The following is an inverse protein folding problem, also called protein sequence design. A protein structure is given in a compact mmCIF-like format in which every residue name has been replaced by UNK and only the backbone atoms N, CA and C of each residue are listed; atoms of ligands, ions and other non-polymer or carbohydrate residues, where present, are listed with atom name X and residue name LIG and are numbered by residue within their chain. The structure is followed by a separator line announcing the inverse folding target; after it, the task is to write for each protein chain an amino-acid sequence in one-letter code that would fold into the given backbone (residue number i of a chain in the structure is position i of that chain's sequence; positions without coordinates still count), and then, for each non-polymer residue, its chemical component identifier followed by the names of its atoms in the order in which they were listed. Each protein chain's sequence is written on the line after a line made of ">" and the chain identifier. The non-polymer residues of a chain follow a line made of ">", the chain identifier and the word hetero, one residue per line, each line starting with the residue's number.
data_IF_963416671373
#
_entry.id   IF_963416671373
#
_cell.length_a   1.000
_cell.length_b   1.000
_cell.length_c   1.000
_cell.angle_alpha   90.00
_cell.angle_beta   90.00
_cell.angle_gamma   90.00
#
_symmetry.space_group_name_H-M   'P 1'
#
loop_
_entity.id
_entity.type
_entity.pdbx_description
1 polymer ?
#
# COMPACT_ATOMS: atom_id res chain seq x y z
N UNK A 1 -16.36 7.36 10.21
CA UNK A 1 -15.74 6.97 8.96
C UNK A 1 -17.06 6.01 8.47
N UNK A 2 -17.33 6.11 7.00
CA UNK A 2 -18.57 5.64 6.48
C UNK A 2 -18.32 5.24 5.31
N UNK A 3 -19.09 4.63 4.62
CA UNK A 3 -18.81 3.31 3.52
C UNK A 3 -18.89 4.25 2.23
N UNK A 4 -18.87 5.42 2.14
CA UNK A 4 -18.48 6.30 1.41
C UNK A 4 -17.49 6.76 1.23
N UNK A 5 -16.17 7.11 2.48
CA UNK A 5 -15.07 7.38 2.44
C UNK A 5 -14.21 5.96 1.81
N UNK A 6 -14.95 4.89 2.28
CA UNK A 6 -13.94 3.43 1.80
C UNK A 6 -14.36 3.25 0.31
N UNK A 7 -15.37 3.78 -0.23
CA UNK A 7 -15.51 3.28 -1.91
C UNK A 7 -14.63 4.56 -2.48
N UNK A 8 -14.55 5.66 -2.28
CA UNK A 8 -14.22 6.84 -2.73
C UNK A 8 -12.86 6.54 -3.21
N UNK A 9 -11.92 6.50 -1.73
CA UNK A 9 -10.95 6.25 -1.47
C UNK A 9 -9.86 4.66 -2.53
N UNK A 10 -11.18 3.78 -2.33
CA UNK A 10 -10.32 2.76 -3.58
C UNK A 10 -10.75 3.03 -4.85
N UNK A 11 -11.85 3.75 -5.16
CA UNK A 11 -12.05 4.00 -6.58
C UNK A 11 -10.22 5.28 -7.07
N UNK A 12 -10.26 5.52 -6.30
CA UNK A 12 -9.34 6.59 -6.61
C UNK A 12 -7.89 6.01 -6.81
N UNK A 13 -7.97 5.06 -5.50
CA UNK A 13 -6.34 4.55 -5.71
C UNK A 13 -6.33 3.08 -6.82
N UNK A 14 -7.31 2.59 -7.20
CA UNK A 14 -7.92 1.60 -8.21
C UNK A 14 -7.37 2.63 -9.23
N UNK A 15 -7.63 3.60 -9.98
CA UNK A 15 -7.00 4.41 -10.61
C UNK A 15 -5.80 4.57 -10.71
N UNK A 16 -4.84 4.75 -9.37
CA UNK A 16 -3.02 5.09 -9.36
C UNK A 16 -2.64 3.17 -10.02
N UNK A 17 -3.50 2.36 -9.39
CA UNK A 17 -2.44 1.45 -9.49
C UNK A 17 -2.81 0.65 -11.32
N UNK A 18 -3.93 1.63 -11.93
CA UNK A 18 -4.19 0.58 -12.99
C UNK A 18 -5.64 -0.72 -12.87
N UNK A 19 -6.06 -0.67 -11.75
CA UNK A 19 -6.63 -2.13 -11.42
C UNK A 19 -8.30 -1.22 -11.50
N UNK A 20 -8.94 -2.42 -11.92
CA UNK A 20 -10.71 -2.41 -11.75
C UNK A 20 -11.29 -2.22 -10.75
N UNK A 21 -12.61 -1.04 -9.94
CA UNK A 21 -12.68 -1.10 -8.78
C UNK A 21 -13.09 -2.25 -8.39
N UNK A 22 -14.43 -3.40 -9.02
CA UNK A 22 -14.60 -4.77 -9.05
C UNK A 22 -13.77 -5.11 -8.22
N UNK A 23 -12.56 -5.15 -8.97
CA UNK A 23 -11.34 -6.24 -8.74
C UNK A 23 -10.71 -5.64 -7.83
N UNK A 24 -10.66 -4.62 -6.82
CA UNK A 24 -9.68 -4.18 -5.73
C UNK A 24 -9.70 -5.24 -4.45
N UNK A 25 -10.54 -6.28 -4.54
CA UNK A 25 -10.75 -7.23 -3.10
C UNK A 25 -10.48 -8.86 -3.85
N UNK A 26 -9.70 -8.60 -4.94
CA UNK A 26 -9.62 -10.02 -5.87
C UNK A 26 -8.04 -10.11 -5.42
N UNK A 27 -7.85 -11.27 -5.89
CA UNK A 27 -6.01 -11.85 -6.13
C UNK A 27 -5.45 -10.26 -6.90
N UNK A 28 -4.32 -9.30 -5.77
CA UNK A 28 -3.56 -8.55 -6.57
C UNK A 28 -4.08 -6.88 -6.22
N UNK A 29 -5.13 -6.99 -5.81
CA UNK A 29 -5.74 -5.21 -5.58
C UNK A 29 -5.20 -5.24 -4.17
N UNK A 30 -4.13 -5.89 -3.48
CA UNK A 30 -3.90 -5.58 -2.06
C UNK A 30 -2.92 -4.31 -2.04
N UNK A 31 -2.03 -3.86 -3.32
CA UNK A 31 -1.26 -2.50 -3.22
C UNK A 31 -2.69 -1.34 -3.41
N UNK A 32 -3.69 -1.48 -4.14
CA UNK A 32 -4.62 -0.25 -4.02
C UNK A 32 -5.41 -0.04 -2.93
N UNK A 33 -5.58 -1.17 -1.98
CA UNK A 33 -5.86 -1.35 -0.84
C UNK A 33 -4.96 -0.86 0.37
N UNK A 34 -3.50 -0.87 0.11
CA UNK A 34 -2.47 -0.17 0.98
C UNK A 34 -2.45 1.30 1.10
N UNK A 35 -2.79 2.05 -0.47
CA UNK A 35 -2.91 3.30 -1.13
C UNK A 35 -4.00 3.80 -0.05
N UNK A 36 -4.99 3.12 -0.49
CA UNK A 36 -6.47 3.60 0.65
C UNK A 36 -6.13 4.16 2.13
N UNK A 37 -5.37 3.05 2.29
CA UNK A 37 -5.14 2.65 3.98
C UNK A 37 -4.27 3.92 4.53
N UNK A 38 -3.18 3.85 4.04
CA UNK A 38 -2.29 5.33 3.95
C UNK A 38 -3.06 6.76 4.07
N UNK A 39 -3.98 6.36 2.84
CA UNK A 39 -4.94 7.84 2.81
C UNK A 39 -5.32 8.13 3.78
N UNK A 40 -6.47 7.34 4.76
CA UNK A 40 -7.06 6.99 6.15
C UNK A 40 -6.25 7.08 7.37
N UNK A 41 -5.45 6.83 7.14
CA UNK A 41 -4.27 7.08 8.77
C UNK A 41 -3.62 8.04 8.76
N UNK A 42 -3.55 8.61 7.33
CA UNK A 42 -2.57 10.02 7.23
C UNK A 42 -3.65 10.89 7.25
N UNK A 43 -4.16 11.24 6.14
CA UNK A 43 -5.16 11.82 5.79
C UNK A 43 -6.30 12.32 6.73
N UNK A 44 -7.05 11.57 6.88
CA UNK A 44 -8.50 11.24 7.75
C UNK A 44 -8.26 10.46 9.52
N UNK A 45 -6.67 10.62 9.97
CA UNK A 45 -6.23 10.41 11.36
C UNK A 45 -7.20 8.93 11.53
N UNK A 46 -7.43 8.11 11.01
CA UNK A 46 -8.07 6.50 10.99
C UNK A 46 -7.42 5.54 12.16
N UNK A 47 -7.40 5.28 13.09
CA UNK A 47 -6.34 4.14 13.67
C UNK A 47 -5.83 3.21 12.76
N UNK A 48 -4.82 2.78 12.46
CA UNK A 48 -4.08 1.75 11.24
C UNK A 48 -4.58 0.35 11.86
N UNK A 49 -5.01 -0.02 12.64
CA UNK A 49 -6.18 -1.14 13.31
C UNK A 49 -7.39 -1.33 12.27
N UNK A 50 -8.32 -0.10 12.74
CA UNK A 50 -9.55 0.21 12.19
C UNK A 50 -9.23 -0.11 10.47
N UNK A 51 -8.48 0.99 9.90
CA UNK A 51 -8.45 1.46 8.52
C UNK A 51 -7.84 -0.21 8.25
N UNK A 52 -7.10 -1.11 8.74
CA UNK A 52 -6.84 -2.60 8.29
C UNK A 52 -7.78 -3.15 8.39
N UNK A 53 -9.17 -3.16 9.57
CA UNK A 53 -9.98 -3.93 9.47
C UNK A 53 -11.39 -3.25 8.48
N UNK A 54 -11.47 -2.53 7.53
CA UNK A 54 -12.21 -1.47 6.93
C UNK A 54 -12.07 -2.28 5.14
N UNK A 55 -10.65 -2.49 5.57
CA UNK A 55 -9.98 -2.32 3.95
C UNK A 55 -9.83 -3.87 3.84
N UNK A 56 -9.83 -4.96 4.68
CA UNK A 56 -9.68 -6.46 4.72
C UNK A 56 -8.06 -6.47 4.75
N UNK A 57 -7.11 -5.61 5.12
CA UNK A 57 -6.05 -5.78 5.15
C UNK A 57 -5.34 -6.47 6.34
N UNK A 58 -4.27 -7.43 6.73
CA UNK A 58 -3.35 -7.91 7.51
C UNK A 58 -2.75 -6.62 8.46
N UNK A 59 -2.99 -6.54 9.79
CA UNK A 59 -2.08 -5.27 10.47
C UNK A 59 -1.00 -5.00 9.40
N UNK A 60 -0.25 -5.89 9.54
CA UNK A 60 1.26 -5.74 9.03
C UNK A 60 1.27 -5.25 8.04
N UNK A 61 0.08 -5.33 7.01
CA UNK A 61 0.42 -4.47 5.76
C UNK A 61 0.16 -3.09 5.64
N UNK A 62 -0.28 -2.41 6.28
CA UNK A 62 -0.50 -1.08 7.11
C UNK A 62 0.54 -0.16 8.11
N UNK A 63 1.40 -1.08 8.48
CA UNK A 63 2.40 -1.39 8.90
C UNK A 63 3.30 -0.29 7.93
N UNK A 64 4.05 0.76 8.62
CA UNK A 64 4.55 2.14 7.59
C UNK A 64 5.88 0.87 6.62
N UNK A 65 6.42 0.40 7.39
CA UNK A 65 7.93 -0.66 6.84
C UNK A 65 6.76 -1.49 5.49
N UNK A 66 5.81 -1.99 5.63
CA UNK A 66 4.75 -2.41 4.68
C UNK A 66 4.81 -1.37 3.50
N UNK A 67 4.01 0.04 3.70
CA UNK A 67 3.37 1.10 2.84
C UNK A 67 5.41 1.31 2.19
N UNK A 68 6.10 1.44 2.59
CA UNK A 68 7.64 1.25 2.37
C UNK A 68 7.77 0.57 0.90
N UNK A 69 7.84 -0.72 1.49
CA UNK A 69 7.62 -1.69 0.88
C UNK A 69 7.06 -2.06 -0.69
N UNK A 70 5.70 -1.73 -0.22
CA UNK A 70 4.76 -1.26 -1.43
C UNK A 70 4.83 -0.53 -2.50
N UNK A 71 6.12 0.62 -1.91
CA UNK A 71 6.02 1.71 -2.62
C UNK A 71 5.16 3.10 -2.68
N UNK A 72 4.10 3.10 -1.99
CA UNK A 72 3.29 4.32 -1.39
C UNK A 72 3.79 5.27 -1.29
N UNK A 73 3.65 6.11 -2.21
CA UNK A 73 4.29 7.66 -1.79
C UNK A 73 3.50 8.42 -1.37
N UNK A 74 3.89 9.71 -0.73
CA UNK A 74 3.07 10.81 -0.49
C UNK A 74 2.00 11.47 -1.52
N UNK A 75 2.85 11.27 -2.93
CA UNK A 75 2.22 11.68 -4.09
C UNK A 75 0.75 10.91 -4.24
N UNK A 76 0.60 9.85 -3.91
CA UNK A 76 -0.16 8.74 -4.11
C UNK A 76 -1.33 8.98 -3.13
N UNK A 77 -1.22 9.01 -2.03
CA UNK A 77 -1.61 9.46 -0.52
C UNK A 77 -2.51 10.80 -0.60
N UNK A 78 -1.87 11.93 -1.20
CA UNK A 78 -2.43 13.48 -1.95
C UNK A 78 -3.16 13.31 -2.93
N UNK A 79 -3.32 11.91 -3.93
CA UNK A 79 -3.75 12.45 -5.01
C UNK A 79 -5.36 11.36 -4.13
N UNK A 80 -5.05 10.54 -3.63
CA UNK A 80 -6.38 9.82 -3.41
C UNK A 80 -7.44 11.02 -1.90
N UNK A 81 -6.78 11.75 -1.57
CA UNK A 81 -7.32 12.66 -0.12
C UNK A 81 -7.71 13.95 -1.44
N UNK A 82 -7.37 13.96 -2.22
CA UNK A 82 -7.62 15.01 -3.21
C UNK A 82 -8.84 14.94 -4.04
N UNK A 83 -9.39 13.27 -3.99
CA UNK A 83 -10.52 12.76 -4.45
C UNK A 83 -11.47 12.67 -3.20
N UNK A 84 -11.38 12.57 -2.36
CA UNK A 84 -12.11 12.08 -1.28
C UNK A 84 -12.49 13.88 -0.77
N UNK A 85 -11.63 14.68 -1.26
CA UNK A 85 -12.17 16.30 -0.98
C UNK A 85 -13.21 16.55 -1.72
N UNK A 86 -12.95 16.28 -3.18
CA UNK A 86 -13.76 16.35 -4.19
C UNK A 86 -14.88 15.91 -4.22
N UNK A 87 -15.26 14.88 -3.60
CA UNK A 87 -16.43 14.12 -2.89
C UNK A 87 -17.26 14.70 -1.51
N UNK A 88 -16.49 15.79 -1.48
CA UNK A 88 -16.61 16.39 0.02
C UNK A 88 -16.51 15.78 1.00
N UNK A 89 -16.08 14.80 1.38
CA UNK A 89 -15.61 13.73 2.26
C UNK A 89 -14.31 13.57 3.21
N UNK A 90 -13.42 14.51 2.73
CA UNK A 90 -12.55 15.16 3.34
C UNK A 90 -12.46 16.64 3.29
N UNK A 91 -11.86 17.47 4.45
CA UNK A 91 -11.61 18.45 4.41
C UNK A 91 -10.47 19.14 3.59
N UNK A 92 -10.26 19.85 2.41
CA UNK A 92 -9.44 20.45 1.40
C UNK A 92 -8.17 20.82 2.70
N UNK A 93 -6.89 20.62 2.59
CA UNK A 93 -5.58 21.15 3.25
C UNK A 93 -6.41 22.53 3.16
N UNK A 94 -6.06 23.17 4.12
CA UNK A 94 -5.92 24.88 4.20
C UNK A 94 -5.14 25.05 3.56
N UNK A 95 -4.81 25.35 2.14
CA UNK A 95 -4.29 26.09 1.56
C UNK A 95 -5.07 27.60 1.32
N UNK A 96 -4.37 28.77 1.81
CA UNK A 96 -5.32 30.09 1.43
C UNK A 96 -6.02 30.12 0.13
N UNK A 97 -7.60 30.31 0.58
CA UNK A 97 -8.81 30.42 -0.86
C UNK A 97 -8.19 31.48 -1.12
N UNK A 98 -7.77 31.46 -2.44
CA UNK A 98 -7.55 32.74 -3.20
C UNK A 98 -9.45 33.03 -3.80
N UNK A 99 -9.38 33.61 -3.85
CA UNK A 99 -10.92 34.01 -3.72
C UNK A 99 -11.05 33.66 -6.07
N UNK A 100 -12.26 32.96 -6.10
CA UNK A 100 -12.67 32.60 -7.69
C UNK A 100 -12.94 33.79 -8.03
N UNK A 101 -12.59 34.34 -9.16
CA UNK A 101 -12.73 35.27 -10.02
C UNK A 101 -13.53 34.67 -11.15
N UNK A 102 -15.21 35.03 -11.76
CA UNK A 102 -15.34 33.82 -12.52
C UNK A 102 -15.08 34.90 -13.89
N UNK A 103 -14.19 34.80 -14.84
CA UNK A 103 -14.27 35.02 -16.35
C UNK A 103 -14.23 33.90 -17.06
N UNK A 104 -15.11 34.03 -18.05
CA UNK A 104 -15.57 32.97 -19.49
C UNK A 104 -14.16 33.81 -19.89
N UNK A 105 -14.12 32.92 -20.74
CA UNK A 105 -14.14 33.02 -22.29
C UNK A 105 -13.29 31.84 -23.16
N UNK A 106 -13.66 31.03 -23.74
CA UNK A 106 -12.84 30.47 -24.97
C UNK A 106 -11.28 30.29 -25.30
N UNK A 107 -11.46 28.92 -25.77
CA UNK A 107 -10.35 28.87 -26.46
C UNK A 107 -10.44 27.08 -27.39
N UNK A 108 -11.16 26.95 -28.15
CA UNK A 108 -11.41 25.58 -28.66
C UNK A 108 -9.78 25.83 -29.93
N UNK A 109 -9.18 24.46 -29.98
CA UNK A 109 -8.43 24.28 -31.21
C UNK A 109 -7.68 23.20 -30.72
N UNK A 110 -8.01 21.81 -31.26
CA UNK A 110 -7.38 21.29 -32.55
C UNK A 110 -5.94 20.64 -32.74
N UNK A 111 -6.12 19.07 -32.39
CA UNK A 111 -4.64 18.67 -32.53
C UNK A 111 -4.99 17.63 -33.92
N UNK A 112 -5.72 17.13 -34.54
CA UNK A 112 -5.26 16.45 -35.91
C UNK A 112 -4.61 15.10 -35.37
N UNK A 113 -6.31 14.22 -35.97
CA UNK A 113 -5.54 12.69 -36.28
C UNK A 113 -4.35 12.92 -37.60
N UNK A 114 -3.85 11.88 -37.74
CA UNK A 114 -3.44 11.35 -38.85
C UNK A 114 -2.54 9.92 -38.90
N UNK A 115 -3.37 9.43 -39.23
CA UNK A 115 -3.05 8.01 -39.40
C UNK A 115 -2.15 8.26 -41.17
N UNK A 116 -0.87 6.66 -41.24
CA UNK A 116 -0.85 5.91 -42.22
C UNK A 116 0.18 5.03 -41.93
N UNK A 117 0.29 3.42 -41.86
CA UNK A 117 0.70 2.82 -42.43
C UNK A 117 2.10 2.30 -42.42
N UNK A 118 2.60 1.54 -42.44
CA UNK A 118 2.53 0.12 -43.33
C UNK A 118 3.87 -1.04 -42.79
N UNK A 119 3.00 -2.22 -42.54
CA UNK A 119 2.87 -3.45 -42.93
C UNK A 119 4.69 -4.28 -43.22
N UNK A 120 4.39 -5.63 -42.97
CA UNK A 120 5.34 -6.20 -43.36
C UNK A 120 6.08 -7.75 -42.52
N UNK A 121 5.62 -9.02 -42.66
CA UNK A 121 6.70 -9.75 -42.22
C UNK A 121 6.10 -11.02 -41.17
N UNK A 122 5.21 -11.42 -41.66
CA UNK A 122 4.85 -13.29 -41.16
C UNK A 122 6.81 -13.62 -41.43
N UNK A 123 6.66 -14.79 -40.24
CA UNK A 123 7.20 -16.41 -39.87
C UNK A 123 6.87 -17.38 -38.72
N UNK A 124 6.00 -18.02 -38.76
CA UNK A 124 5.64 -19.17 -38.26
C UNK A 124 6.97 -20.35 -38.60
N UNK A 125 7.08 -21.01 -37.68
CA UNK A 125 6.63 -22.15 -37.82
C UNK A 125 6.78 -22.76 -36.02
N UNK A 126 5.71 -23.92 -36.13
CA UNK A 126 5.70 -24.89 -35.16
C UNK A 126 6.30 -25.86 -35.54
N UNK A 127 5.42 -27.19 -34.59
CA UNK A 127 6.48 -28.05 -33.56
C UNK A 127 7.49 -28.96 -33.52
N UNK A 128 8.17 -29.73 -32.74
CA UNK A 128 9.16 -30.38 -32.77
C UNK A 128 8.75 -31.14 -31.96
N UNK A 129 8.53 -32.31 -31.72
CA UNK A 129 8.00 -33.62 -30.87
C UNK A 129 8.91 -34.10 -30.84
N UNK A 130 9.56 -35.09 -29.63
CA UNK A 130 10.30 -36.22 -29.77
C UNK A 130 9.66 -37.17 -28.02
N UNK A 131 9.40 -38.29 -28.28
CA UNK A 131 9.05 -38.67 -27.12
C UNK A 131 10.34 -39.43 -26.84
N UNK A 132 10.79 -39.85 -25.29
CA UNK A 132 11.38 -41.67 -25.03
C UNK A 132 10.17 -42.03 -23.90
N UNK A 133 10.24 -43.08 -24.08
CA UNK A 133 10.08 -44.16 -23.18
C UNK A 133 10.58 -44.80 -21.67
N UNK A 134 10.59 -44.41 -21.00
CA UNK A 134 10.18 -46.00 -19.77
C UNK A 134 11.80 -46.36 -19.41
N UNK A 135 11.51 -46.51 -17.93
CA UNK A 135 11.88 -47.29 -16.80
C UNK A 135 11.10 -47.01 -15.83
N UNK A 136 10.90 -48.60 -15.05
CA UNK A 136 10.51 -49.05 -13.71
C UNK A 136 10.61 -48.83 -12.60
N UNK A 137 9.95 -49.22 -11.65
CA UNK A 137 10.12 -48.43 -10.77
C UNK A 137 11.11 -49.17 -9.52
N UNK A 138 11.94 -49.28 -8.24
CA UNK A 138 12.08 -49.97 -7.21
C UNK A 138 11.60 -49.52 -6.07
N UNK A 139 10.82 -50.25 -5.34
CA UNK A 139 11.12 -50.52 -3.90
C UNK A 139 10.34 -49.57 -3.11
N UNK A 140 9.52 -49.69 -2.18
CA UNK A 140 9.00 -49.83 -0.98
C UNK A 140 10.08 -49.78 -0.11
N UNK A 141 10.72 -48.32 0.57
CA UNK A 141 10.95 -48.22 1.61
C UNK A 141 9.90 -48.10 2.75
N UNK A 142 9.83 -48.59 4.46
CA UNK A 142 9.20 -48.97 5.14
C UNK A 142 9.23 -47.04 6.03
N UNK A 143 8.02 -46.55 6.27
CA UNK A 143 8.33 -45.70 7.07
C UNK A 143 8.73 -45.34 8.18
N UNK A 144 10.23 -44.78 7.95
CA UNK A 144 10.81 -44.42 9.43
C UNK A 144 9.98 -43.36 10.03
N UNK A 145 9.34 -44.04 11.25
CA UNK A 145 8.98 -42.93 12.18
C UNK A 145 9.66 -41.72 13.15
N UNK A 146 9.53 -40.91 12.20
CA UNK A 146 10.35 -39.27 12.74
C UNK A 146 10.10 -39.40 14.35
N UNK A 147 10.77 -39.41 15.00
CA UNK A 147 9.98 -38.96 16.12
C UNK A 147 9.63 -37.18 16.09
N UNK A 148 8.79 -37.14 16.88
CA UNK A 148 7.46 -36.08 16.78
C UNK A 148 8.30 -34.73 17.14
N UNK A 149 9.13 -33.73 16.94
CA UNK A 149 9.48 -32.60 17.54
C UNK A 149 8.68 -32.47 18.39
N UNK A 150 8.64 -32.35 19.47
CA UNK A 150 7.89 -31.61 20.73
C UNK A 150 8.35 -29.98 20.75
N UNK A 151 7.34 -29.81 20.52
CA UNK A 151 7.79 -28.13 19.99
C UNK A 151 8.12 -27.48 21.05
N UNK A 152 9.09 -27.09 21.47
CA UNK A 152 9.49 -26.24 22.32
C UNK A 152 8.61 -24.95 23.19
N UNK A 153 7.52 -24.91 24.10
CA UNK A 153 6.67 -24.22 24.67
C UNK A 153 8.30 -22.73 24.38
N UNK A 154 7.66 -21.96 23.37
CA UNK A 154 8.53 -20.65 22.84
C UNK A 154 7.98 -19.63 24.42
N UNK A 155 8.33 -19.17 25.41
CA UNK A 155 8.93 -18.29 25.83
C UNK A 155 9.57 -17.62 25.38
N UNK A 156 8.73 -16.66 23.82
CA UNK A 156 9.74 -15.77 23.33
C UNK A 156 9.13 -14.49 23.65
N UNK A 157 10.97 -14.36 24.17
CA UNK A 157 11.02 -12.59 24.36
C UNK A 157 10.97 -12.21 22.97
N UNK A 158 9.47 -10.91 22.91
CA UNK A 158 9.58 -10.43 21.53
C UNK A 158 10.53 -9.66 21.44
N UNK A 159 11.58 -10.03 20.22
CA UNK A 159 12.78 -9.38 19.31
C UNK A 159 11.82 -7.97 19.05
N UNK A 160 12.23 -7.12 19.37
CA UNK A 160 11.80 -5.68 19.03
C UNK A 160 12.68 -5.31 17.98
N UNK A 161 12.12 -4.62 16.88
CA UNK A 161 12.95 -4.00 15.63
C UNK A 161 13.72 -3.06 15.92
N UNK A 162 14.96 -2.80 15.37
CA UNK A 162 15.50 -0.97 15.57
C UNK A 162 14.69 -0.09 14.62
N UNK A 163 14.74 0.93 15.31
CA UNK A 163 13.75 2.10 14.37
C UNK A 163 14.71 2.19 13.25
N UNK A 164 14.12 1.96 12.47
CA UNK A 164 15.19 3.17 10.95
C UNK A 164 14.03 4.66 10.63
N UNK A 165 15.11 4.72 9.49
CA UNK A 165 14.54 5.94 9.08
C UNK A 165 13.20 6.66 8.42
N UNK A 166 13.03 5.25 8.18
CA UNK A 166 11.37 5.44 6.76
C UNK A 166 10.18 5.06 8.53
N UNK A 167 10.49 4.34 9.67
CA UNK A 167 9.96 4.08 10.72
C UNK A 167 9.86 5.65 11.09
N UNK A 168 11.01 6.46 11.54
CA UNK A 168 10.58 7.35 12.09
C UNK A 168 10.08 8.64 11.20
N UNK A 169 10.28 8.81 9.95
CA UNK A 169 9.59 9.82 8.93
C UNK A 169 8.27 9.44 9.16
N UNK A 170 7.70 7.84 9.28
CA UNK A 170 5.96 7.84 9.19
C UNK A 170 5.64 8.33 10.40
N UNK A 171 6.16 8.00 11.30
CA UNK A 171 5.86 8.25 13.11
C UNK A 171 5.79 9.25 13.36
N UNK A 172 6.80 10.12 12.88
CA UNK A 172 6.21 11.48 12.97
C UNK A 172 5.28 12.13 12.44
N UNK A 173 5.04 11.67 10.84
CA UNK A 173 3.60 12.35 10.39
C UNK A 173 2.55 11.81 11.05
N UNK A 174 2.30 10.52 11.36
CA UNK A 174 1.43 10.22 12.83
C UNK A 174 1.08 10.48 14.02
N UNK A 175 2.33 11.10 14.90
CA UNK A 175 2.32 11.72 16.05
C UNK A 175 1.91 13.25 15.78
N UNK A 176 2.22 13.73 14.61
CA UNK A 176 1.85 15.31 14.23
C UNK A 176 0.30 15.06 14.15
N UNK A 177 -0.62 13.90 14.06
CA UNK A 177 -2.21 14.17 14.39
C UNK A 177 -2.83 13.56 14.89
N UNK A 178 -1.66 13.09 16.33
CA UNK A 178 -2.36 12.83 17.53
C UNK A 178 -2.73 11.63 17.83
N UNK A 179 -2.12 10.30 16.77
CA UNK A 179 -2.01 9.13 17.14
C UNK A 179 -0.55 9.10 18.37
N UNK A 180 -1.20 8.17 19.19
CA UNK A 180 0.15 8.03 20.50
C UNK A 180 1.07 7.10 20.39
N UNK A 181 2.42 7.15 20.81
CA UNK A 181 3.56 6.92 20.44
C UNK A 181 3.59 5.15 20.73
N UNK A 182 2.58 4.98 21.96
CA UNK A 182 2.41 3.34 22.42
C UNK A 182 1.82 2.46 20.54
N UNK A 183 0.65 3.25 20.39
CA UNK A 183 -0.20 2.46 19.81
C UNK A 183 0.93 2.36 18.15
N UNK A 184 1.78 3.30 17.95
CA UNK A 184 2.84 3.23 17.10
C UNK A 184 3.93 1.87 17.22
N UNK A 185 4.66 2.36 18.51
CA UNK A 185 5.44 1.62 18.90
C UNK A 185 4.72 -0.29 18.46
N UNK A 186 3.57 -0.51 19.30
CA UNK A 186 3.17 -1.81 19.16
C UNK A 186 3.18 -1.95 17.32
N UNK A 187 2.63 -1.37 16.40
CA UNK A 187 2.14 -1.47 15.15
C UNK A 187 3.65 -1.57 14.48
N UNK A 188 4.56 -1.33 15.13
CA UNK A 188 6.09 -1.24 14.32
C UNK A 188 6.84 -2.31 15.06
N UNK A 189 6.28 -3.15 16.44
CA UNK A 189 7.02 -3.74 16.61
C UNK A 189 8.50 -3.45 17.54
N UNK A 190 8.52 -2.02 17.94
CA UNK A 190 9.38 -1.40 18.27
C UNK A 190 9.07 -1.07 19.74
N UNK A 191 10.70 -0.64 20.20
CA UNK A 191 10.27 -0.14 21.66
C UNK A 191 9.59 1.38 21.39
N UNK A 192 8.94 1.78 22.19
CA UNK A 192 8.20 2.51 22.40
C UNK A 192 9.25 4.22 23.19
N UNK A 193 9.90 3.99 24.04
CA UNK A 193 11.32 4.51 24.24
C UNK A 193 12.16 5.00 23.09
N UNK A 194 12.83 4.18 21.93
CA UNK A 194 13.36 4.26 21.18
C UNK A 194 12.91 5.19 19.94
N UNK A 195 11.73 4.80 19.70
CA UNK A 195 10.73 5.54 18.80
C UNK A 195 10.42 6.97 19.26
N UNK A 196 10.41 7.20 20.42
CA UNK A 196 10.47 8.64 21.12
C UNK A 196 11.42 9.20 20.95
N UNK A 197 12.81 8.66 20.88
CA UNK A 197 13.57 9.48 20.74
C UNK A 197 13.88 9.55 19.01
N UNK A 198 13.74 9.05 18.25
CA UNK A 198 13.71 8.94 16.72
C UNK A 198 12.94 10.34 16.46
N UNK A 199 11.65 9.75 16.83
CA UNK A 199 11.02 11.05 16.19
C UNK A 199 11.69 12.45 16.81
N UNK A 200 12.32 13.01 18.29
CA UNK A 200 12.54 14.24 18.70
C UNK A 200 13.79 14.57 17.77
N UNK A 201 14.74 13.67 17.75
CA UNK A 201 16.26 14.28 17.56
C UNK A 201 16.16 14.39 15.70
N UNK A 202 15.04 13.81 14.94
CA UNK A 202 15.25 14.52 13.44
C UNK A 202 14.36 15.74 13.25
N UNK A 203 13.82 17.06 14.34
CA UNK A 203 13.88 17.65 14.09
C UNK A 203 15.17 18.91 14.55
N UNK A 204 16.23 18.06 14.75
CA UNK A 204 17.44 18.90 15.25
C UNK A 204 18.27 18.99 13.96
N UNK A 205 18.34 18.12 12.84
CA UNK A 205 19.23 18.14 12.20
C UNK A 205 18.65 19.13 10.33
N UNK A 206 17.92 19.89 11.16
CA UNK A 206 16.77 20.37 9.51
C UNK A 206 16.84 21.84 10.28
N UNK A 207 17.91 22.23 11.04
CA UNK A 207 18.27 23.46 11.42
C UNK A 207 19.42 24.32 10.87
#
# INVERSE_FOLDING_TARGET
>A
MTAAHAAVALVAASKIVGIAPDRVFEHGGGRARQIAAAAFITGLNVRPADAARLLKLSRGKVAPSSLDRARVSDDQVALVMQDLAAAGLALPPEGPSAPLSPAAETATDQHKAGADREDGGADSPAPVAARAFGVAPPLTEPPRRRPRPTNPVRTGTVRLKPVTAPIARWSRAYVARGVPVDDLAELFDVSPEALEVAISDGGRQAA
#
